data_IF_834330470148
#
_entry.id   IF_834330470148
#
_cell.length_a   1.000
_cell.length_b   1.000
_cell.length_c   1.000
_cell.angle_alpha   90.00
_cell.angle_beta   90.00
_cell.angle_gamma   90.00
#
_symmetry.space_group_name_H-M   'P 1'
#
loop_
_entity.id
_entity.type
_entity.pdbx_description
1 polymer ?
#
# COMPACT_ATOMS: atom_id res chain seq x y z
N UNK A 1 24.36 -5.06 -5.73
CA UNK A 1 25.19 -6.16 -5.44
C UNK A 1 25.23 -7.21 -6.82
N UNK A 2 26.49 -7.61 -7.44
CA UNK A 2 26.09 -8.21 -8.52
C UNK A 2 26.26 -9.87 -8.93
N UNK A 3 25.59 -10.43 -9.35
CA UNK A 3 26.07 -11.78 -9.73
C UNK A 3 26.73 -11.91 -11.34
N UNK A 4 27.38 -12.16 -11.57
CA UNK A 4 28.18 -12.32 -13.12
C UNK A 4 28.41 -10.51 -13.61
N UNK A 5 28.28 -9.71 -13.25
CA UNK A 5 28.79 -8.39 -13.69
C UNK A 5 27.08 -8.12 -14.45
N UNK A 6 26.00 -8.62 -13.88
CA UNK A 6 24.96 -8.00 -14.14
C UNK A 6 24.40 -7.58 -13.00
N UNK A 7 23.82 -5.95 -13.13
CA UNK A 7 23.18 -5.63 -11.53
C UNK A 7 22.06 -6.11 -11.37
N UNK A 8 22.13 -7.23 -9.68
CA UNK A 8 21.10 -7.81 -9.34
C UNK A 8 19.76 -6.95 -9.18
N UNK A 9 19.75 -5.60 -8.84
CA UNK A 9 18.51 -4.68 -8.53
C UNK A 9 19.18 -3.31 -8.87
N UNK A 10 18.03 -2.86 -8.98
CA UNK A 10 18.42 -0.87 -9.20
C UNK A 10 18.01 -0.55 -7.38
N UNK A 11 19.13 0.24 -7.18
CA UNK A 11 19.00 0.80 -5.91
C UNK A 11 18.51 1.98 -5.51
N UNK A 12 17.25 2.16 -5.35
CA UNK A 12 16.38 3.51 -5.19
C UNK A 12 16.08 3.82 -3.92
N UNK A 13 15.92 5.38 -3.04
CA UNK A 13 16.02 5.50 -1.94
C UNK A 13 15.05 5.04 -1.12
N UNK A 14 15.06 4.57 0.02
CA UNK A 14 14.27 4.13 0.74
C UNK A 14 13.53 5.36 1.53
N UNK A 15 12.27 5.33 1.37
CA UNK A 15 11.29 6.09 1.75
C UNK A 15 11.01 6.32 2.57
N UNK A 16 11.10 7.03 4.04
CA UNK A 16 10.49 6.25 5.33
C UNK A 16 9.34 7.41 5.85
N UNK A 17 8.18 6.89 5.55
CA UNK A 17 7.05 7.70 6.13
C UNK A 17 7.32 7.68 7.55
N UNK A 18 6.71 9.53 7.82
CA UNK A 18 6.59 9.75 8.91
C UNK A 18 5.22 10.40 9.19
N UNK A 19 4.67 9.81 10.90
CA UNK A 19 3.58 10.92 11.14
C UNK A 19 3.57 12.37 10.89
N UNK A 20 2.39 12.80 10.10
CA UNK A 20 2.04 14.17 9.75
C UNK A 20 0.75 14.51 10.82
N UNK A 21 0.96 15.88 11.27
CA UNK A 21 -0.36 16.53 11.52
C UNK A 21 -1.44 16.38 10.46
N UNK A 22 -2.60 16.28 11.02
CA UNK A 22 -3.88 15.80 10.03
C UNK A 22 -3.51 16.75 9.37
N UNK A 23 -4.00 18.12 9.78
CA UNK A 23 -4.57 19.30 8.69
C UNK A 23 -3.16 19.57 7.93
N UNK A 24 -1.60 19.26 7.71
CA UNK A 24 -0.54 19.20 6.81
C UNK A 24 -1.52 18.00 6.29
N UNK A 25 -1.77 16.56 6.78
CA UNK A 25 -2.56 15.11 5.80
C UNK A 25 -3.50 16.08 4.97
N UNK A 26 -4.35 16.81 5.46
CA UNK A 26 -5.54 17.11 4.40
C UNK A 26 -5.31 18.33 3.67
N UNK A 27 -4.34 18.97 3.89
CA UNK A 27 -3.86 19.98 2.66
C UNK A 27 -3.15 19.69 1.31
N UNK A 28 -2.73 18.26 1.72
CA UNK A 28 -2.49 17.60 0.52
C UNK A 28 -3.82 17.25 -0.51
N UNK A 29 -4.73 17.14 0.11
CA UNK A 29 -6.09 17.33 -0.36
C UNK A 29 -6.73 17.80 -1.19
N UNK A 30 -6.20 19.40 -0.64
CA UNK A 30 -7.18 20.70 -1.16
C UNK A 30 -7.48 21.16 -2.35
N UNK A 31 -7.09 20.50 -3.74
CA UNK A 31 -7.05 20.36 -4.64
C UNK A 31 -7.81 19.21 -5.55
N UNK A 32 -8.00 17.97 -4.29
CA UNK A 32 -8.30 17.02 -5.11
C UNK A 32 -9.82 17.03 -5.61
N UNK A 33 -10.46 16.29 -6.19
CA UNK A 33 -11.79 16.45 -6.97
C UNK A 33 -12.72 14.93 -5.68
N UNK A 34 -13.84 15.39 -5.68
CA UNK A 34 -14.83 14.47 -5.38
C UNK A 34 -14.42 13.29 -4.91
N UNK A 35 -14.58 12.58 -4.03
CA UNK A 35 -14.78 11.00 -4.39
C UNK A 35 -16.03 10.36 -4.21
N UNK A 36 -16.80 9.77 -5.39
CA UNK A 36 -17.47 8.80 -5.11
C UNK A 36 -17.24 8.08 -4.30
N UNK A 37 -18.15 7.68 -2.79
CA UNK A 37 -18.02 6.91 -1.98
C UNK A 37 -18.39 5.39 -2.13
N UNK A 38 -19.80 5.80 -2.86
CA UNK A 38 -20.47 3.98 -3.43
C UNK A 38 -19.56 3.87 -4.65
N UNK A 39 -18.49 4.38 -5.51
CA UNK A 39 -18.04 3.88 -5.99
C UNK A 39 -16.91 3.14 -5.80
N UNK A 40 -16.09 4.04 -4.99
CA UNK A 40 -14.95 3.95 -4.27
C UNK A 40 -14.81 2.40 -3.05
N UNK A 41 -16.10 2.05 -2.56
CA UNK A 41 -16.80 0.96 -1.80
C UNK A 41 -16.79 -0.41 -3.01
N UNK A 42 -17.50 0.06 -3.74
CA UNK A 42 -17.53 -1.36 -4.47
C UNK A 42 -16.18 -1.86 -5.24
N UNK A 43 -15.45 -0.68 -5.67
CA UNK A 43 -13.93 -0.91 -5.99
C UNK A 43 -13.31 -1.94 -5.01
N UNK A 44 -13.24 -1.40 -3.66
CA UNK A 44 -12.09 -1.99 -2.85
C UNK A 44 -13.46 -3.48 -2.63
N UNK A 45 -14.34 -3.84 -2.59
CA UNK A 45 -15.02 -5.02 -1.95
C UNK A 45 -14.90 -5.87 -3.12
N UNK A 46 -14.69 -5.36 -4.75
CA UNK A 46 -14.82 -6.45 -5.13
C UNK A 46 -12.72 -6.76 -5.73
N UNK A 47 -11.75 -5.93 -5.10
CA UNK A 47 -10.35 -6.43 -5.58
C UNK A 47 -9.83 -6.60 -4.04
N UNK A 48 -10.39 -6.21 -2.76
CA UNK A 48 -10.30 -6.92 -1.45
C UNK A 48 -10.78 -8.24 -1.61
N UNK A 49 -10.33 -9.15 -1.86
CA UNK A 49 -10.48 -10.63 -1.47
C UNK A 49 -9.81 -10.31 0.25
N UNK A 50 -11.04 -11.03 0.86
CA UNK A 50 -11.41 -11.12 2.46
C UNK A 50 -10.73 -12.64 2.80
N UNK A 51 -10.35 -13.28 2.04
CA UNK A 51 -9.60 -15.02 1.85
C UNK A 51 -8.11 -14.43 2.69
N UNK A 52 -8.49 -13.41 4.11
CA UNK A 52 -7.25 -13.76 5.15
C UNK A 52 -7.51 -14.86 5.38
N UNK A 53 -6.93 -15.98 5.58
CA UNK A 53 -7.03 -17.20 6.49
C UNK A 53 -7.28 -16.68 7.85
N UNK A 54 -8.00 -17.23 8.69
CA UNK A 54 -8.73 -16.93 9.81
C UNK A 54 -7.23 -16.88 10.63
N UNK A 55 -6.61 -17.93 10.37
CA UNK A 55 -5.72 -18.29 10.78
C UNK A 55 -4.37 -17.51 10.64
N UNK A 56 -3.42 -16.74 11.40
CA UNK A 56 -2.22 -15.83 11.43
C UNK A 56 -1.43 -17.12 10.55
N UNK A 57 -1.67 -18.76 10.95
CA UNK A 57 -0.15 -19.44 10.62
C UNK A 57 -0.78 -20.30 9.51
N UNK A 58 -2.05 -20.02 8.69
CA UNK A 58 -2.09 -20.86 7.81
C UNK A 58 -1.32 -20.86 6.48
N UNK A 59 -0.85 -22.52 6.05
CA UNK A 59 0.06 -22.52 5.35
C UNK A 59 1.68 -21.95 5.96
N UNK A 60 2.02 -21.99 7.09
CA UNK A 60 2.93 -21.84 7.70
C UNK A 60 3.83 -23.31 8.13
N UNK A 61 2.93 -24.34 8.21
CA UNK A 61 3.12 -25.75 8.95
C UNK A 61 4.22 -25.42 9.95
N UNK A 62 3.79 -25.06 10.79
CA UNK A 62 4.05 -24.61 12.21
C UNK A 62 2.04 -25.37 13.25
#
# INVERSE_FOLDING_TARGET
MTINGEPLADVGPITRRRAVPVGEALAIFAGAGALDVDELRADLDADIDQELSHDPLEGTGL
#
